data_IF_535688044119
#
_entry.id   IF_535688044119
#
_cell.length_a   1.000
_cell.length_b   1.000
_cell.length_c   1.000
_cell.angle_alpha   90.00
_cell.angle_beta   90.00
_cell.angle_gamma   90.00
#
_symmetry.space_group_name_H-M   'P 1'
#
loop_
_entity.id
_entity.type
_entity.pdbx_description
1 polymer ?
#
# COMPACT_ATOMS: atom_id res chain seq x y z
N UNK A 1 17.56 21.75 -6.68
CA UNK A 1 17.47 23.20 -7.65
C UNK A 1 18.60 22.67 -8.97
N UNK A 2 18.05 22.77 -10.08
CA UNK A 2 19.10 22.54 -11.11
C UNK A 2 19.54 23.67 -11.46
N UNK A 3 20.91 23.47 -11.07
CA UNK A 3 21.97 24.50 -11.28
C UNK A 3 21.94 24.91 -13.15
N UNK A 4 21.23 25.84 -13.52
CA UNK A 4 21.54 26.59 -14.86
C UNK A 4 22.52 26.93 -15.32
N UNK A 5 23.60 26.23 -15.94
CA UNK A 5 24.73 26.94 -16.69
C UNK A 5 24.90 28.35 -16.87
N UNK A 6 25.33 29.13 -16.33
CA UNK A 6 25.72 31.18 -17.28
C UNK A 6 26.01 30.32 -18.50
N UNK A 7 25.65 31.80 -19.05
CA UNK A 7 25.82 31.67 -20.91
C UNK A 7 27.38 31.52 -21.16
N UNK A 8 28.20 32.25 -20.07
CA UNK A 8 29.50 31.77 -20.17
C UNK A 8 30.53 30.66 -19.54
N UNK A 9 29.79 29.40 -18.66
CA UNK A 9 30.02 28.65 -18.54
C UNK A 9 29.61 27.59 -19.93
N UNK A 10 28.53 28.09 -20.47
CA UNK A 10 28.32 27.06 -21.84
C UNK A 10 29.09 27.55 -23.08
N UNK A 11 29.72 28.81 -23.32
CA UNK A 11 30.77 29.38 -24.12
C UNK A 11 32.08 28.63 -23.90
N UNK A 12 32.21 28.42 -22.34
CA UNK A 12 33.87 27.72 -22.42
C UNK A 12 33.64 26.31 -22.76
N UNK A 13 32.29 25.26 -22.10
CA UNK A 13 32.49 24.68 -22.59
C UNK A 13 32.61 24.06 -24.04
N UNK A 14 31.89 24.55 -24.91
CA UNK A 14 31.70 24.95 -26.33
C UNK A 14 33.33 25.30 -26.74
N UNK A 15 34.17 25.62 -25.97
CA UNK A 15 35.54 26.26 -26.40
C UNK A 15 36.19 25.40 -26.35
N UNK A 16 36.03 24.50 -25.40
CA UNK A 16 36.95 23.29 -24.72
C UNK A 16 36.65 21.97 -26.01
N UNK A 17 35.32 21.96 -26.02
CA UNK A 17 35.15 20.69 -27.20
C UNK A 17 35.55 20.76 -27.96
N UNK A 18 35.76 22.29 -28.61
CA UNK A 18 36.07 22.09 -29.96
C UNK A 18 37.84 22.43 -30.10
N UNK A 19 38.39 22.84 -28.61
CA UNK A 19 39.98 22.77 -29.05
C UNK A 19 40.11 20.88 -28.90
N UNK A 20 39.36 20.60 -28.54
CA UNK A 20 40.03 18.63 -28.37
C UNK A 20 40.74 18.42 -27.04
N UNK A 21 40.59 19.62 -26.02
CA UNK A 21 41.17 19.29 -24.69
C UNK A 21 40.04 18.42 -23.99
N UNK A 22 39.00 18.21 -24.02
CA UNK A 22 37.88 17.64 -23.18
C UNK A 22 37.24 16.32 -24.40
N UNK A 23 37.56 15.23 -24.17
CA UNK A 23 36.94 14.09 -24.65
C UNK A 23 35.05 14.23 -23.96
N UNK A 24 34.37 14.21 -25.19
CA UNK A 24 32.59 14.48 -25.00
C UNK A 24 32.28 12.64 -24.25
N UNK A 25 33.25 11.78 -24.45
CA UNK A 25 32.38 10.43 -23.19
C UNK A 25 33.67 10.51 -22.13
N UNK A 26 34.57 11.27 -22.28
CA UNK A 26 34.31 11.82 -20.39
C UNK A 26 33.98 12.38 -19.78
N UNK A 27 33.17 13.17 -20.54
CA UNK A 27 31.78 13.95 -19.56
C UNK A 27 30.71 13.11 -19.45
N UNK A 28 30.44 12.30 -20.26
CA UNK A 28 29.09 11.15 -20.39
C UNK A 28 29.46 10.06 -19.04
N UNK A 29 31.14 10.39 -18.88
CA UNK A 29 31.53 9.29 -17.74
C UNK A 29 31.26 9.91 -16.53
N UNK A 30 31.70 10.88 -16.13
CA UNK A 30 31.37 12.18 -14.95
C UNK A 30 30.05 11.85 -14.48
N UNK A 31 28.94 12.31 -15.73
CA UNK A 31 27.77 12.45 -15.44
C UNK A 31 26.88 11.17 -15.08
N UNK A 32 27.68 9.64 -15.51
CA UNK A 32 27.30 8.07 -14.83
C UNK A 32 27.85 7.98 -13.68
N UNK A 33 28.88 8.71 -13.18
CA UNK A 33 29.12 8.20 -11.58
C UNK A 33 28.09 8.88 -10.63
N UNK A 34 27.66 7.53 -10.63
CA UNK A 34 26.51 7.82 -9.33
C UNK A 34 27.16 8.68 -7.97
N UNK A 35 26.37 9.77 -8.43
CA UNK A 35 26.48 10.61 -6.81
C UNK A 35 26.15 9.79 -5.50
N UNK A 36 27.18 9.37 -5.29
CA UNK A 36 27.33 9.01 -3.76
C UNK A 36 26.91 10.08 -2.74
N UNK A 37 25.33 9.69 -2.39
CA UNK A 37 24.69 10.31 -1.43
C UNK A 37 25.21 9.72 0.01
N UNK A 38 25.71 10.43 0.72
CA UNK A 38 25.86 10.29 2.06
C UNK A 38 24.85 9.63 2.90
N UNK A 39 24.53 7.86 2.81
CA UNK A 39 23.17 7.52 3.71
C UNK A 39 23.13 8.51 5.58
N UNK A 40 22.36 8.94 5.43
CA UNK A 40 22.02 9.57 6.81
C UNK A 40 21.47 8.59 7.85
N UNK A 41 22.24 7.84 8.28
CA UNK A 41 21.21 6.57 9.28
C UNK A 41 20.46 7.09 10.33
N UNK A 42 19.97 8.06 10.54
CA UNK A 42 19.38 9.03 11.08
C UNK A 42 17.79 9.20 10.57
N UNK A 43 18.09 9.50 9.28
CA UNK A 43 16.71 9.24 8.41
C UNK A 43 16.69 8.12 7.94
N UNK A 44 16.28 7.33 8.75
CA UNK A 44 15.63 5.77 8.17
C UNK A 44 14.26 5.73 7.26
N UNK A 45 14.62 5.72 6.17
CA UNK A 45 13.68 5.97 5.16
C UNK A 45 12.88 4.33 4.98
N UNK A 46 11.34 4.53 6.13
CA UNK A 46 10.82 3.47 6.35
C UNK A 46 9.58 3.34 5.56
N UNK A 47 9.17 4.52 4.83
CA UNK A 47 8.13 4.62 3.84
C UNK A 47 8.82 4.41 2.06
N UNK A 48 8.38 3.37 1.35
CA UNK A 48 8.62 3.03 0.27
C UNK A 48 8.10 3.82 -0.42
N UNK A 49 8.97 4.05 -1.81
CA UNK A 49 8.25 5.10 -2.72
C UNK A 49 6.54 4.80 -3.49
N UNK A 50 6.62 3.19 -3.21
CA UNK A 50 4.97 2.93 -3.63
C UNK A 50 3.70 3.19 -2.27
N UNK A 51 4.62 3.04 -1.45
CA UNK A 51 3.81 3.20 -0.11
C UNK A 51 3.77 5.62 -0.09
N UNK A 52 4.50 5.96 -0.10
CA UNK A 52 4.62 7.34 -0.62
C UNK A 52 3.25 8.18 -1.73
N UNK A 53 3.42 6.76 -2.94
CA UNK A 53 2.48 7.48 -3.98
C UNK A 53 0.99 7.16 -3.48
N UNK A 54 0.68 5.69 -2.83
CA UNK A 54 -0.64 5.33 -2.18
C UNK A 54 -0.79 6.66 -1.69
N UNK A 55 -0.35 6.55 -0.12
CA UNK A 55 -0.62 8.27 0.29
C UNK A 55 -1.16 9.24 -0.30
N UNK A 56 -0.15 9.57 -1.37
CA UNK A 56 -0.28 10.48 -2.15
C UNK A 56 -2.01 10.71 -2.64
N UNK A 57 -2.32 9.94 -2.99
CA UNK A 57 -3.49 8.91 -3.68
C UNK A 57 -4.78 9.26 -2.86
N UNK A 58 -4.91 8.71 -1.77
CA UNK A 58 -5.66 8.60 -0.68
C UNK A 58 -6.03 9.99 -0.32
N UNK A 59 -4.79 10.53 0.04
CA UNK A 59 -5.13 12.03 0.64
C UNK A 59 -5.56 13.13 -0.42
N UNK A 60 -5.14 12.98 -1.58
CA UNK A 60 -5.77 13.95 -2.51
C UNK A 60 -7.67 13.84 -2.50
N UNK A 61 -7.52 12.06 -2.78
CA UNK A 61 -9.42 12.35 -2.48
C UNK A 61 -9.52 12.60 -0.72
N UNK A 62 -9.06 12.50 0.25
CA UNK A 62 -9.48 13.23 1.87
C UNK A 62 -9.22 14.78 1.71
N UNK A 63 -8.41 15.60 0.88
CA UNK A 63 -8.44 16.86 -0.03
C UNK A 63 -9.74 17.32 -0.67
N UNK A 64 -10.23 16.64 -1.57
CA UNK A 64 -11.43 16.53 -2.04
C UNK A 64 -12.80 16.87 -1.23
N UNK A 65 -12.83 15.74 -0.23
CA UNK A 65 -13.95 15.61 0.50
C UNK A 65 -13.54 16.76 1.80
N UNK A 66 -12.81 17.43 1.75
CA UNK A 66 -12.40 18.40 2.88
C UNK A 66 -13.00 19.55 2.42
N UNK A 67 -12.40 19.89 0.92
CA UNK A 67 -12.82 21.03 0.26
C UNK A 67 -14.33 21.04 0.10
N UNK A 68 -15.06 20.13 -0.32
CA UNK A 68 -16.52 19.88 -0.13
C UNK A 68 -17.35 20.11 0.89
N UNK A 69 -16.56 19.36 2.12
CA UNK A 69 -16.85 19.95 3.68
C UNK A 69 -16.76 21.14 3.96
N UNK A 70 -15.90 21.94 3.90
CA UNK A 70 -15.49 22.89 4.38
C UNK A 70 -15.97 24.17 3.64
N UNK A 71 -16.44 23.53 2.08
CA UNK A 71 -17.20 25.00 1.26
C UNK A 71 -18.45 24.88 2.09
N UNK A 72 -19.17 23.83 2.02
CA UNK A 72 -20.19 23.73 2.43
C UNK A 72 -20.54 24.78 3.97
N UNK A 73 -20.42 24.22 4.90
CA UNK A 73 -19.80 24.37 6.33
C UNK A 73 -19.99 26.01 6.31
N UNK A 74 -18.34 26.42 5.44
CA UNK A 74 -18.32 27.86 5.53
C UNK A 74 -18.93 29.08 4.70
N UNK A 75 -19.83 28.40 4.16
CA UNK A 75 -20.20 28.84 2.89
C UNK A 75 -19.71 29.84 2.24
N UNK A 76 -18.23 29.30 1.54
CA UNK A 76 -17.91 29.94 0.94
C UNK A 76 -16.94 29.12 0.08
N UNK A 77 -15.72 29.85 -1.44
CA UNK A 77 -14.79 29.24 -1.61
C UNK A 77 -14.17 28.33 -0.67
N UNK A 78 -13.71 27.35 -0.70
CA UNK A 78 -12.64 26.38 -0.31
C UNK A 78 -11.78 25.30 -1.13
N UNK A 79 -10.78 25.78 -1.62
CA UNK A 79 -9.81 24.67 -2.83
C UNK A 79 -8.46 23.98 -1.08
N UNK A 80 -8.82 23.05 -1.08
CA UNK A 80 -7.50 21.88 -0.85
C UNK A 80 -6.72 21.28 -1.83
N UNK A 81 -5.87 21.17 -1.91
CA UNK A 81 -4.87 20.47 -2.43
C UNK A 81 -3.74 19.82 -2.14
N UNK A 82 -3.33 18.76 -1.95
CA UNK A 82 -1.87 18.06 -1.64
C UNK A 82 -0.92 18.74 -2.25
N UNK A 83 0.03 19.47 -1.46
CA UNK A 83 0.98 19.77 -2.03
C UNK A 83 2.43 19.00 -2.04
N UNK A 84 2.28 17.82 -1.21
CA UNK A 84 3.46 16.48 -0.80
C UNK A 84 3.17 15.75 0.32
N UNK A 85 3.50 14.96 0.12
CA UNK A 85 3.75 13.52 1.08
C UNK A 85 5.25 13.51 0.90
N UNK A 86 5.74 13.16 2.51
CA UNK A 86 7.24 12.97 2.46
C UNK A 86 7.40 12.86 3.99
N UNK A 87 8.19 11.90 3.99
CA UNK A 87 8.97 11.17 5.55
C UNK A 87 10.07 12.06 6.03
N UNK A 88 9.57 12.28 7.38
CA UNK A 88 10.67 13.33 8.02
C UNK A 88 10.52 12.70 9.60
N UNK A 89 11.70 12.59 10.36
CA UNK A 89 11.63 12.28 12.02
C UNK A 89 10.45 13.39 12.32
N UNK A 90 9.90 12.62 13.71
CA UNK A 90 8.62 13.34 14.46
C UNK A 90 9.63 15.06 15.10
N UNK A 91 10.13 15.10 15.33
CA UNK A 91 10.76 16.49 16.03
C UNK A 91 11.15 17.21 15.03
N UNK A 92 11.48 16.56 13.76
CA UNK A 92 11.72 18.09 12.65
C UNK A 92 10.05 18.49 11.86
N UNK A 93 9.16 17.66 11.79
CA UNK A 93 8.27 18.08 12.10
C UNK A 93 7.14 19.14 13.00
N UNK A 94 7.83 18.53 14.50
CA UNK A 94 7.48 19.76 15.65
C UNK A 94 8.14 21.21 15.57
N UNK A 95 9.35 21.53 15.35
CA UNK A 95 9.97 22.17 14.68
C UNK A 95 10.00 23.52 13.75
N UNK A 96 8.98 22.30 12.79
CA UNK A 96 9.03 22.61 11.31
C UNK A 96 7.23 24.15 11.76
N UNK A 97 6.18 23.82 12.03
CA UNK A 97 5.01 24.25 12.66
C UNK A 97 5.43 25.56 13.55
N UNK A 98 4.48 26.45 13.75
CA UNK A 98 4.45 27.75 14.44
C UNK A 98 4.24 27.24 15.38
N UNK A 99 4.93 28.40 16.74
CA UNK A 99 4.57 28.01 18.05
C UNK A 99 2.99 27.72 18.56
N UNK A 100 2.65 28.46 17.89
CA UNK A 100 1.12 28.60 17.91
C UNK A 100 0.35 28.41 16.90
N UNK A 101 -0.40 27.13 16.73
CA UNK A 101 -0.78 26.37 16.22
C UNK A 101 -1.94 25.22 15.94
N UNK A 102 -3.16 24.87 15.80
CA UNK A 102 -4.52 24.11 15.81
C UNK A 102 -3.78 22.85 15.42
N UNK A 103 -3.56 21.86 16.70
CA UNK A 103 -3.28 20.51 16.40
C UNK A 103 -4.44 19.49 17.03
N UNK A 104 -4.82 18.98 16.32
CA UNK A 104 -6.28 17.89 16.41
C UNK A 104 -5.11 16.66 16.69
N UNK A 105 -5.88 16.20 17.83
CA UNK A 105 -4.91 14.91 17.81
C UNK A 105 -6.38 13.74 18.34
N UNK A 106 -6.06 12.70 17.10
CA UNK A 106 -6.49 11.82 16.94
C UNK A 106 -6.37 10.39 16.73
N UNK A 107 -7.16 9.38 16.97
CA UNK A 107 -7.09 8.38 16.83
C UNK A 107 -7.67 7.48 15.92
N UNK A 108 -7.65 6.63 15.14
CA UNK A 108 -8.27 5.57 14.02
C UNK A 108 -8.53 4.22 14.19
N UNK A 109 -9.42 3.45 14.69
CA UNK A 109 -9.35 2.23 14.83
C UNK A 109 -10.16 1.72 13.57
N UNK A 110 -8.98 0.55 13.53
CA UNK A 110 -8.25 0.22 13.99
C UNK A 110 -6.97 -0.23 14.14
N UNK A 111 -6.68 1.22 13.76
CA UNK A 111 -4.92 1.55 13.95
C UNK A 111 -4.52 1.79 15.39
N UNK A 112 -3.73 1.48 15.79
CA UNK A 112 -3.67 1.89 17.39
C UNK A 112 -2.68 3.06 17.21
N UNK A 113 -2.34 4.02 18.11
CA UNK A 113 -1.87 5.00 17.90
C UNK A 113 -2.39 6.11 17.68
N UNK A 114 -2.10 7.51 18.25
CA UNK A 114 -2.45 9.31 17.88
C UNK A 114 -1.80 9.23 16.43
N UNK A 115 -2.72 10.19 15.68
CA UNK A 115 -2.24 10.81 14.38
C UNK A 115 -2.48 12.55 14.96
N UNK A 116 -2.00 13.15 14.29
CA UNK A 116 -2.23 14.72 14.19
C UNK A 116 -2.54 15.50 13.11
N UNK A 117 -4.04 16.01 13.21
CA UNK A 117 -4.08 17.19 11.81
C UNK A 117 -3.86 18.61 12.34
N UNK A 118 -2.34 18.78 11.95
CA UNK A 118 -2.09 20.34 12.22
C UNK A 118 -2.96 21.23 11.29
N UNK A 119 -3.64 22.90 11.59
CA UNK A 119 -3.65 23.54 10.65
C UNK A 119 -3.64 25.14 11.29
N UNK A 120 -2.78 25.72 10.42
CA UNK A 120 -2.37 26.47 10.13
C UNK A 120 -2.92 28.04 10.83
N UNK A 121 -2.57 28.52 11.50
CA UNK A 121 -3.50 29.94 12.05
C UNK A 121 -4.35 30.56 11.50
N UNK A 122 -3.85 30.80 10.51
CA UNK A 122 -4.68 32.08 9.36
C UNK A 122 -5.81 31.29 9.00
N UNK A 123 -5.68 29.92 8.87
CA UNK A 123 -6.47 29.13 8.09
C UNK A 123 -7.74 28.72 9.25
N UNK A 124 -7.11 28.35 10.04
CA UNK A 124 -8.45 28.30 11.74
C UNK A 124 -9.14 29.15 11.82
N UNK A 125 -8.40 30.96 12.02
CA UNK A 125 -9.02 32.20 12.37
C UNK A 125 -9.85 32.79 11.23
N UNK A 126 -9.27 32.17 9.72
CA UNK A 126 -10.37 32.24 9.08
C UNK A 126 -11.79 31.35 8.56
N UNK A 127 -11.36 29.98 9.54
CA UNK A 127 -12.65 29.13 9.45
C UNK A 127 -13.05 29.83 10.24
N UNK A 128 -12.72 29.85 11.52
CA UNK A 128 -13.82 30.64 12.77
C UNK A 128 -14.37 32.11 12.08
N UNK A 129 -13.66 32.92 11.56
CA UNK A 129 -14.41 34.01 11.10
C UNK A 129 -15.60 33.85 10.59
N UNK A 130 -15.84 32.74 9.64
CA UNK A 130 -16.53 32.61 8.72
C UNK A 130 -17.69 31.61 9.33
N UNK A 131 -17.50 31.13 10.46
CA UNK A 131 -18.97 29.95 11.23
C UNK A 131 -19.05 31.37 12.22
N UNK A 132 -18.84 32.18 12.36
CA UNK A 132 -19.30 33.18 13.67
C UNK A 132 -20.21 34.97 12.29
N UNK A 133 -20.00 34.38 11.31
CA UNK A 133 -20.54 35.19 9.88
C UNK A 133 -20.06 36.25 9.23
N UNK A 134 -18.71 36.39 9.64
CA UNK A 134 -17.44 37.01 9.06
C UNK A 134 -17.03 37.39 7.57
N UNK A 135 -15.95 37.44 7.08
CA UNK A 135 -15.64 37.57 5.38
C UNK A 135 -14.81 36.29 5.68
N UNK A 136 -14.35 35.87 6.40
CA UNK A 136 -13.56 35.01 6.34
C UNK A 136 -11.54 35.48 6.51
N UNK A 137 -11.93 36.47 6.99
CA UNK A 137 -10.21 37.40 7.10
C UNK A 137 -9.66 37.08 8.32
N UNK A 138 -8.00 36.62 8.13
CA UNK A 138 -7.44 36.22 9.29
C UNK A 138 -6.89 37.48 10.02
N UNK A 139 -7.22 37.36 11.67
CA UNK A 139 -6.53 38.72 12.27
C UNK A 139 -5.70 39.28 12.05
N UNK A 140 -5.33 40.54 12.18
CA UNK A 140 -3.51 41.25 12.61
C UNK A 140 -2.36 40.36 13.42
N UNK A 141 -3.17 39.95 14.34
CA UNK A 141 -2.66 39.63 15.75
C UNK A 141 -3.29 37.76 16.06
N UNK A 142 -2.44 36.80 15.99
CA UNK A 142 -2.82 35.72 16.59
C UNK A 142 -2.87 35.29 17.90
N UNK A 143 -3.72 35.60 18.27
CA UNK A 143 -3.77 35.28 19.74
C UNK A 143 -4.40 33.58 20.27
N UNK A 144 -4.11 33.56 21.66
CA UNK A 144 -4.73 31.74 21.71
C UNK A 144 -6.35 31.74 21.90
N UNK A 145 -6.89 30.58 21.36
CA UNK A 145 -8.14 30.50 21.00
C UNK A 145 -9.13 30.77 22.81
N UNK A 146 -10.14 31.10 22.70
CA UNK A 146 -10.73 31.33 23.83
C UNK A 146 -11.47 29.77 24.09
N UNK A 147 -12.24 29.69 25.06
CA UNK A 147 -12.98 28.29 25.60
C UNK A 147 -13.94 27.73 24.25
N UNK A 148 -14.31 29.02 24.12
CA UNK A 148 -15.96 29.24 23.31
C UNK A 148 -15.40 28.31 21.50
N UNK A 149 -14.00 29.23 21.62
CA UNK A 149 -13.84 29.49 19.91
C UNK A 149 -13.56 27.48 19.75
N UNK A 150 -12.66 26.79 20.95
CA UNK A 150 -12.20 25.84 20.85
C UNK A 150 -12.92 24.80 20.58
N UNK A 151 -14.16 24.91 21.36
CA UNK A 151 -15.17 24.12 21.45
C UNK A 151 -15.78 24.12 19.60
N UNK A 152 -16.01 25.17 19.44
CA UNK A 152 -16.64 25.31 17.87
C UNK A 152 -15.42 24.50 17.23
N UNK A 153 -14.10 24.99 17.25
CA UNK A 153 -13.35 24.29 16.41
C UNK A 153 -13.00 22.68 16.29
N UNK A 154 -13.11 22.32 17.53
CA UNK A 154 -13.33 20.68 17.97
C UNK A 154 -14.56 19.96 17.24
N UNK A 155 -15.56 20.68 17.29
CA UNK A 155 -17.14 19.86 16.44
C UNK A 155 -16.90 19.96 14.95
N UNK A 156 -16.08 21.19 14.85
CA UNK A 156 -15.56 21.23 13.01
C UNK A 156 -14.91 19.80 12.82
N UNK A 157 -13.46 20.06 13.39
CA UNK A 157 -12.67 19.04 12.79
C UNK A 157 -13.52 17.95 13.18
N UNK A 158 -13.82 17.55 14.19
CA UNK A 158 -14.12 16.01 14.65
C UNK A 158 -15.44 15.46 13.22
N UNK A 159 -16.33 16.64 12.55
CA UNK A 159 -16.83 16.30 11.23
C UNK A 159 -15.79 16.35 10.43
N UNK A 160 -14.81 17.01 10.26
CA UNK A 160 -13.83 16.74 8.93
C UNK A 160 -13.02 15.08 8.87
N UNK A 161 -13.04 14.90 10.39
CA UNK A 161 -12.03 13.84 10.26
C UNK A 161 -13.05 12.40 9.64
N UNK A 162 -14.41 12.59 9.77
CA UNK A 162 -15.07 11.77 9.11
C UNK A 162 -15.35 11.73 7.69
N UNK A 163 -14.60 13.12 6.87
CA UNK A 163 -14.19 12.64 5.79
C UNK A 163 -12.55 11.21 5.29
N UNK A 164 -11.74 11.59 6.51
CA UNK A 164 -10.76 10.30 6.13
C UNK A 164 -11.35 9.05 6.28
N UNK A 165 -12.21 8.88 7.32
CA UNK A 165 -12.55 7.52 6.96
C UNK A 165 -13.00 7.06 5.35
N UNK A 166 -13.75 7.98 5.10
CA UNK A 166 -14.34 7.81 3.39
C UNK A 166 -13.23 7.77 2.45
N UNK A 167 -11.86 8.57 2.71
CA UNK A 167 -10.70 8.54 1.83
C UNK A 167 -9.98 7.09 1.86
N UNK A 168 -10.23 6.72 3.08
CA UNK A 168 -9.21 5.54 3.37
C UNK A 168 -9.49 4.39 3.15
N UNK A 169 -11.09 4.32 2.90
CA UNK A 169 -12.19 2.87 2.46
C UNK A 169 -11.58 2.10 1.72
N UNK A 170 -10.86 2.80 0.27
CA UNK A 170 -10.43 2.12 -0.29
C UNK A 170 -9.34 0.88 0.02
N UNK A 171 -9.01 1.22 1.12
CA UNK A 171 -7.68 0.28 2.16
C UNK A 171 -7.70 -0.55 2.99
N UNK A 172 -8.53 0.30 4.14
CA UNK A 172 -9.09 0.22 5.27
C UNK A 172 -10.46 1.04 5.73
N UNK A 173 -11.16 0.24 6.61
CA UNK A 173 -12.18 0.73 6.85
C UNK A 173 -11.57 1.39 8.27
N UNK A 174 -11.59 2.74 8.73
CA UNK A 174 -11.22 3.56 9.99
C UNK A 174 -11.88 4.29 10.32
N UNK A 175 -12.37 4.09 11.91
CA UNK A 175 -13.05 5.46 12.55
C UNK A 175 -12.32 6.21 12.99
N UNK A 176 -12.28 7.35 12.89
CA UNK A 176 -11.52 8.82 13.27
C UNK A 176 -12.02 9.18 14.38
N UNK A 177 -11.68 9.16 15.76
CA UNK A 177 -11.82 9.95 16.90
C UNK A 177 -11.10 11.22 16.99
N UNK A 178 -11.84 12.15 17.45
CA UNK A 178 -11.09 13.41 18.00
C UNK A 178 -10.84 13.22 19.63
N UNK A 179 -9.57 12.98 19.76
CA UNK A 179 -9.37 13.07 21.28
C UNK A 179 -9.29 14.47 22.02
N UNK A 180 -8.35 15.19 21.63
CA UNK A 180 -7.81 16.28 21.87
C UNK A 180 -7.32 17.62 20.95
N UNK A 181 -7.94 18.98 21.24
CA UNK A 181 -7.12 20.01 20.27
C UNK A 181 -6.22 20.78 21.38
N UNK A 182 -4.98 20.67 21.06
CA UNK A 182 -4.03 21.72 21.21
C UNK A 182 -3.71 22.51 20.41
N UNK A 183 -3.56 23.65 21.37
CA UNK A 183 -2.64 24.80 20.58
C UNK A 183 -1.14 25.04 20.74
N UNK A 184 0.15 24.45 21.57
CA UNK A 184 1.71 24.51 21.85
C UNK A 184 1.22 23.28 21.46
N UNK A 185 2.49 23.25 20.52
CA UNK A 185 3.30 22.19 19.96
C UNK A 185 4.54 21.30 21.02
N UNK A 186 4.90 22.52 21.76
CA UNK A 186 5.69 21.72 22.80
C UNK A 186 5.01 20.87 23.64
N UNK A 187 3.75 20.69 24.46
CA UNK A 187 3.51 20.21 24.69
C UNK A 187 2.50 18.88 24.26
N UNK A 188 2.84 18.67 22.60
CA UNK A 188 2.70 17.64 22.15
C UNK A 188 3.62 16.52 21.69
N UNK A 189 3.78 15.48 22.75
CA UNK A 189 4.46 14.03 22.58
C UNK A 189 3.69 12.69 22.06
N UNK A 190 3.57 12.48 20.83
CA UNK A 190 2.75 11.76 20.44
C UNK A 190 2.99 10.51 20.03
N UNK A 191 4.52 10.09 20.22
CA UNK A 191 5.75 9.15 19.13
C UNK A 191 7.29 10.07 20.16
N UNK A 192 7.91 8.81 20.02
CA UNK A 192 9.12 9.50 20.16
C UNK A 192 9.34 10.40 18.93
N UNK A 193 10.91 11.46 19.83
CA UNK A 193 11.61 12.22 18.45
C UNK A 193 12.14 11.69 17.43
N UNK A 194 12.45 10.73 17.44
CA UNK A 194 13.24 9.96 16.39
C UNK A 194 12.62 9.43 15.53
N UNK A 195 10.93 9.05 15.85
CA UNK A 195 10.26 8.37 14.71
C UNK A 195 10.20 8.68 13.67
N UNK A 196 9.82 8.22 12.61
CA UNK A 196 9.69 8.58 11.28
C UNK A 196 7.88 8.39 11.34
N UNK A 197 7.71 9.52 10.22
CA UNK A 197 6.14 10.42 10.28
C UNK A 197 6.12 10.11 8.97
N UNK A 198 5.09 10.22 8.05
CA UNK A 198 4.22 10.60 7.13
C UNK A 198 4.18 11.90 6.88
N UNK A 199 4.28 12.79 6.77
CA UNK A 199 3.96 14.33 6.36
C UNK A 199 3.32 14.33 5.23
N UNK A 200 1.90 14.82 5.49
CA UNK A 200 1.17 15.04 4.36
C UNK A 200 0.47 16.38 4.43
N UNK A 201 0.96 17.34 3.35
CA UNK A 201 0.98 18.99 3.60
C UNK A 201 -0.10 19.49 2.16
N UNK A 202 -1.03 19.62 3.00
CA UNK A 202 -2.14 20.58 1.86
C UNK A 202 -2.29 21.57 1.88
N UNK A 203 -1.78 22.45 0.98
CA UNK A 203 -2.32 23.69 0.49
C UNK A 203 -3.64 24.51 1.17
N UNK A 204 -4.58 25.09 1.45
CA UNK A 204 -5.70 25.22 1.86
C UNK A 204 -5.82 27.00 1.41
N UNK A 205 -7.08 27.06 0.70
CA UNK A 205 -7.65 28.10 0.50
C UNK A 205 -8.91 28.46 0.47
N UNK A 206 -8.96 29.99 1.57
CA UNK A 206 -10.52 30.07 2.06
C UNK A 206 -10.55 31.55 1.60
N UNK A 207 -11.05 32.05 0.94
CA UNK A 207 -11.74 32.84 0.19
C UNK A 207 -10.47 33.71 -0.46
N UNK A 208 -9.72 35.02 0.48
CA UNK A 208 -8.60 35.49 -0.29
C UNK A 208 -7.49 35.21 0.71
N UNK A 209 -7.64 34.25 2.12
CA UNK A 209 -7.16 33.80 2.92
C UNK A 209 -6.10 32.26 2.56
N UNK A 210 -4.67 32.15 2.96
CA UNK A 210 -4.09 30.79 2.39
C UNK A 210 -3.21 30.29 3.70
N UNK A 211 -3.42 29.27 3.45
CA UNK A 211 -2.63 28.67 4.67
C UNK A 211 -1.91 27.10 4.45
N UNK A 212 -1.79 26.13 5.11
CA UNK A 212 -1.35 25.20 5.33
C UNK A 212 -2.33 24.15 6.27
N UNK A 213 -2.24 22.75 5.64
CA UNK A 213 -3.00 21.71 6.72
C UNK A 213 -1.91 20.88 6.45
N UNK A 214 -1.43 20.54 7.54
CA UNK A 214 -0.38 19.58 8.01
C UNK A 214 -1.14 17.97 8.83
N UNK A 215 -1.28 16.41 7.72
CA UNK A 215 -1.15 15.50 8.55
C UNK A 215 -0.17 14.75 8.96
N UNK A 216 0.19 14.73 10.35
CA UNK A 216 1.17 13.83 10.69
C UNK A 216 0.47 12.52 11.26
N UNK A 217 0.97 11.18 10.40
CA UNK A 217 1.16 9.91 10.72
C UNK A 217 2.22 9.08 10.96
N UNK A 218 2.58 8.90 12.12
CA UNK A 218 3.84 8.44 12.41
C UNK A 218 3.81 6.65 11.88
N UNK A 219 4.79 6.69 11.21
CA UNK A 219 5.17 4.79 10.90
C UNK A 219 4.87 3.70 11.92
N UNK A 220 4.30 4.31 13.05
CA UNK A 220 3.68 2.28 13.93
C UNK A 220 2.67 2.66 13.66
N UNK A 221 1.44 3.56 13.37
CA UNK A 221 0.40 3.71 13.32
C UNK A 221 0.00 3.11 11.98
N UNK A 222 0.50 3.38 11.26
CA UNK A 222 0.00 2.28 9.73
C UNK A 222 0.85 1.52 9.38
N UNK A 223 2.13 1.03 10.29
CA UNK A 223 2.95 -0.51 10.05
C UNK A 223 2.43 -1.57 10.03
N UNK A 224 1.04 -2.06 10.66
CA UNK A 224 0.02 -3.11 10.07
C UNK A 224 -0.48 -2.89 8.72
N UNK A 225 -0.55 -1.73 8.05
CA UNK A 225 -1.35 -2.22 6.94
C UNK A 225 -0.38 -1.53 5.56
N UNK A 226 0.83 -1.84 5.95
CA UNK A 226 1.88 -0.96 4.85
C UNK A 226 2.04 -2.45 3.64
N UNK A 227 1.33 -3.68 3.95
CA UNK A 227 1.32 -4.45 2.50
C UNK A 227 0.10 -4.09 2.14
N UNK A 228 -1.27 -3.51 2.72
CA UNK A 228 -2.24 -2.94 1.70
C UNK A 228 -1.93 -1.92 0.82
N UNK A 229 -0.85 -0.94 1.54
CA UNK A 229 -0.33 0.15 0.94
C UNK A 229 0.40 0.00 -0.26
N UNK A 230 0.60 -1.28 -1.20
CA UNK A 230 1.56 -1.32 -2.00
C UNK A 230 0.66 -1.52 -3.31
N UNK A 231 1.28 -1.25 -4.28
CA UNK A 231 0.77 -0.55 -5.74
C UNK A 231 0.18 -1.86 -6.09
N UNK A 232 0.18 -3.07 -5.24
CA UNK A 232 -0.55 -4.88 -6.63
C UNK A 232 -1.83 -4.99 -5.29
N UNK A 233 -2.15 -4.25 -4.38
CA UNK A 233 -3.27 -3.88 -3.84
C UNK A 233 -3.96 -3.33 -4.39
N UNK A 234 -4.04 -2.21 -5.17
CA UNK A 234 -5.20 -1.30 -6.19
C UNK A 234 -5.32 -1.76 -7.44
N UNK A 235 -4.42 -2.78 -8.16
CA UNK A 235 -4.88 -3.54 -9.12
C UNK A 235 -5.86 -4.78 -8.88
N UNK A 236 -5.47 -5.49 -7.62
CA UNK A 236 -6.52 -6.54 -7.21
C UNK A 236 -7.32 -6.04 -6.60
N UNK A 237 -7.77 -4.96 -5.50
CA UNK A 237 -9.12 -4.69 -5.15
C UNK A 237 -9.67 -3.86 -6.80
N UNK A 238 -9.52 -3.49 -7.70
CA UNK A 238 -10.53 -3.33 -8.89
C UNK A 238 -11.29 -4.54 -9.49
N UNK A 239 -11.05 -5.87 -8.88
CA UNK A 239 -11.21 -6.83 -9.13
C UNK A 239 -12.78 -6.81 -8.32
N UNK A 240 -14.08 -6.66 -8.76
CA UNK A 240 -15.14 -6.85 -8.32
C UNK A 240 -15.06 -7.67 -6.86
N UNK A 241 -15.03 -7.24 -5.97
CA UNK A 241 -15.74 -8.69 -5.22
C UNK A 241 -16.45 -10.35 -5.98
N UNK A 242 -16.55 -10.56 -6.27
CA UNK A 242 -16.87 -11.78 -6.81
C UNK A 242 -18.54 -12.22 -6.53
N UNK A 243 -19.57 -11.85 -7.37
CA UNK A 243 -21.22 -12.02 -6.65
C UNK A 243 -21.17 -13.79 -6.18
N UNK A 244 -21.88 -13.75 -5.45
CA UNK A 244 -22.02 -15.63 -4.17
C UNK A 244 -21.99 -16.00 -5.68
N UNK A 245 -22.85 -15.62 -6.68
CA UNK A 245 -22.97 -16.57 -8.01
C UNK A 245 -22.02 -17.13 -9.08
N UNK A 246 -20.99 -15.90 -8.94
CA UNK A 246 -19.88 -16.19 -9.76
C UNK A 246 -19.32 -17.57 -8.89
N UNK A 247 -18.92 -17.05 -7.57
CA UNK A 247 -18.38 -18.41 -6.97
C UNK A 247 -19.41 -19.73 -7.31
N UNK A 248 -20.21 -19.78 -6.79
CA UNK A 248 -21.29 -20.65 -7.56
C UNK A 248 -20.96 -21.48 -9.38
N UNK A 249 -21.04 -20.84 -9.93
CA UNK A 249 -20.56 -20.97 -10.78
C UNK A 249 -19.03 -21.65 -10.93
N UNK A 250 -17.58 -21.15 -10.41
CA UNK A 250 -17.26 -21.49 -10.12
C UNK A 250 -16.40 -23.43 -9.85
N UNK A 251 -17.56 -23.12 -8.58
CA UNK A 251 -17.81 -24.31 -8.13
C UNK A 251 -18.46 -25.59 -8.85
N UNK A 252 -19.29 -25.04 -9.32
CA UNK A 252 -19.12 -26.05 -11.02
C UNK A 252 -18.74 -26.51 -11.91
N UNK A 253 -17.69 -25.47 -12.11
CA UNK A 253 -16.95 -25.93 -13.44
C UNK A 253 -16.42 -26.55 -12.59
N UNK A 254 -15.48 -26.87 -11.50
CA UNK A 254 -14.26 -27.70 -11.36
C UNK A 254 -15.18 -28.88 -10.88
N UNK A 255 -16.46 -28.59 -10.12
CA UNK A 255 -16.91 -30.11 -10.01
C UNK A 255 -17.42 -30.98 -11.06
N UNK A 256 -17.42 -30.41 -12.42
CA UNK A 256 -17.70 -30.93 -13.45
C UNK A 256 -16.38 -31.11 -14.56
N UNK A 257 -14.96 -31.18 -14.14
CA UNK A 257 -13.90 -30.98 -15.20
C UNK A 257 -13.61 -32.49 -14.79
N UNK A 258 -13.17 -33.10 -15.86
CA UNK A 258 -13.16 -34.32 -15.77
C UNK A 258 -11.42 -34.74 -15.84
N UNK A 259 -10.83 -35.54 -14.87
CA UNK A 259 -9.93 -35.85 -14.63
C UNK A 259 -9.14 -37.22 -15.04
N UNK A 260 -8.00 -37.52 -15.83
CA UNK A 260 -7.68 -38.68 -15.88
C UNK A 260 -7.27 -39.94 -14.79
N UNK A 261 -8.23 -40.94 -14.41
CA UNK A 261 -7.32 -41.89 -13.50
C UNK A 261 -6.79 -43.02 -14.42
N UNK A 262 -5.40 -43.35 -13.90
CA UNK A 262 -4.50 -44.36 -14.19
C UNK A 262 -4.37 -45.11 -13.52
N UNK A 263 -4.57 -46.56 -13.42
CA UNK A 263 -4.32 -47.68 -12.46
C UNK A 263 -2.98 -48.28 -13.21
N UNK A 264 -1.29 -48.38 -12.61
CA UNK A 264 -0.10 -48.29 -13.47
C UNK A 264 -0.14 -50.08 -12.44
N UNK A 265 -0.27 -50.82 -13.48
CA UNK A 265 0.13 -52.28 -13.17
C UNK A 265 1.56 -52.61 -12.56
N UNK A 266 2.45 -51.72 -12.87
CA UNK A 266 3.71 -51.44 -12.92
C UNK A 266 5.02 -50.97 -13.60
N UNK A 267 6.17 -50.91 -13.48
CA UNK A 267 7.02 -50.37 -14.30
C UNK A 267 8.49 -51.78 -14.12
N UNK A 268 8.86 -51.33 -15.54
CA UNK A 268 10.18 -52.29 -15.43
C UNK A 268 11.05 -51.39 -16.51
N UNK A 269 12.40 -51.50 -16.72
CA UNK A 269 13.63 -50.81 -17.08
C UNK A 269 14.02 -52.20 -18.05
N UNK A 270 13.72 -51.63 -19.66
CA UNK A 270 14.21 -52.54 -20.33
C UNK A 270 15.43 -51.19 -21.41
N UNK A 271 16.56 -52.76 -21.83
CA UNK A 271 17.32 -51.68 -22.68
C UNK A 271 17.08 -51.21 -24.24
N UNK A 272 17.44 -50.75 -24.83
CA UNK A 272 17.29 -49.83 -26.01
C UNK A 272 17.42 -51.04 -26.96
N UNK A 273 17.80 -52.19 -26.54
CA UNK A 273 18.48 -53.33 -27.67
C UNK A 273 17.18 -54.00 -27.06
N UNK A 274 17.04 -54.81 -26.11
CA UNK A 274 15.74 -55.30 -25.93
C UNK A 274 14.41 -54.52 -26.12
N UNK A 275 14.35 -53.19 -26.35
CA UNK A 275 13.04 -52.45 -27.02
C UNK A 275 13.09 -52.46 -28.32
N UNK A 276 13.80 -52.83 -29.08
CA UNK A 276 14.17 -52.65 -30.70
C UNK A 276 13.92 -54.16 -31.51
N UNK A 277 14.21 -54.86 -30.41
CA UNK A 277 14.18 -56.60 -31.16
C UNK A 277 12.35 -56.88 -30.04
N UNK A 278 11.98 -56.38 -29.27
CA UNK A 278 10.24 -56.36 -29.11
C UNK A 278 9.33 -56.85 -30.42
N UNK A 279 9.16 -58.53 -29.89
CA UNK A 279 7.38 -59.61 -31.10
C UNK A 279 6.95 -59.77 -30.47
N UNK A 280 5.28 -60.06 -30.86
CA UNK A 280 4.43 -60.76 -30.45
C UNK A 280 4.46 -61.63 -29.69
N UNK A 281 4.06 -61.91 -28.71
CA UNK A 281 4.22 -63.32 -27.64
C UNK A 281 5.22 -62.90 -26.66
N UNK A 282 6.36 -61.92 -26.79
CA UNK A 282 7.26 -61.26 -25.71
C UNK A 282 6.61 -61.45 -24.44
N UNK A 283 7.75 -61.70 -23.45
CA UNK A 283 6.75 -61.45 -22.25
C UNK A 283 7.93 -60.44 -21.30
N UNK A 284 7.43 -59.18 -20.87
CA UNK A 284 7.64 -57.92 -20.10
C UNK A 284 7.41 -58.45 -18.78
N UNK A 285 8.50 -58.47 -17.78
CA UNK A 285 8.46 -58.91 -16.57
C UNK A 285 8.41 -57.25 -15.65
N UNK A 286 7.01 -56.96 -14.99
CA UNK A 286 7.21 -55.66 -13.72
C UNK A 286 7.97 -56.16 -12.73
N UNK A 287 8.29 -55.09 -12.52
CA UNK A 287 9.05 -54.92 -11.19
C UNK A 287 7.70 -54.94 -9.78
N UNK A 288 7.02 -55.36 -9.79
CA UNK A 288 5.83 -55.29 -8.99
C UNK A 288 5.06 -56.86 -8.38
N UNK A 289 5.17 -57.25 -7.62
CA UNK A 289 4.71 -58.35 -6.85
C UNK A 289 3.10 -58.16 -7.31
N UNK A 290 2.80 -59.66 -8.15
CA UNK A 290 1.07 -59.73 -8.03
C UNK A 290 0.27 -59.52 -6.66
N UNK A 291 0.38 -59.35 -6.01
CA UNK A 291 0.19 -59.16 -3.99
C UNK A 291 0.30 -58.38 -3.28
N UNK A 292 0.56 -57.21 -4.52
CA UNK A 292 0.86 -55.65 -4.09
C UNK A 292 -0.05 -55.02 -4.88
N UNK A 293 -0.97 -53.99 -4.00
CA UNK A 293 -1.90 -53.13 -4.53
C UNK A 293 -0.92 -52.47 -5.72
N UNK A 294 -2.17 -51.99 -6.34
CA UNK A 294 -1.92 -51.54 -7.92
C UNK A 294 -1.90 -49.42 -7.28
N UNK A 295 -0.79 -48.96 -7.90
CA UNK A 295 -0.88 -47.43 -7.62
C UNK A 295 -1.93 -46.74 -8.88
N UNK A 296 -2.59 -46.07 -7.85
CA UNK A 296 -3.61 -45.21 -8.79
C UNK A 296 -3.96 -43.64 -8.83
N UNK A 297 -3.07 -43.37 -9.81
CA UNK A 297 -3.22 -42.22 -10.01
C UNK A 297 -4.38 -41.00 -10.57
N UNK A 298 -4.39 -39.85 -9.64
CA UNK A 298 -5.55 -38.91 -10.73
C UNK A 298 -4.69 -37.77 -11.36
N UNK A 299 -4.77 -38.02 -12.42
CA UNK A 299 -3.65 -36.89 -13.31
C UNK A 299 -2.19 -37.63 -13.13
N UNK A 300 -1.44 -36.93 -12.20
CA UNK A 300 -0.13 -36.88 -12.15
C UNK A 300 0.54 -37.66 -10.68
N UNK A 301 -1.00 -36.99 -10.19
CA UNK A 301 -0.71 -37.47 -8.72
C UNK A 301 -1.36 -39.12 -7.98
N UNK A 302 -0.52 -39.43 -7.06
CA UNK A 302 -0.45 -41.16 -6.52
C UNK A 302 -1.34 -40.29 -5.80
N UNK A 303 -2.70 -41.12 -5.47
CA UNK A 303 -3.93 -40.84 -4.64
C UNK A 303 -4.81 -42.45 -3.50
N UNK A 304 -4.72 -43.00 -4.95
CA UNK A 304 -4.96 -44.68 -3.74
C UNK A 304 -4.07 -46.13 -4.58
N UNK A 305 -4.15 -46.62 -3.50
CA UNK A 305 -3.79 -48.25 -3.31
C UNK A 305 -5.22 -49.04 -3.88
N UNK A 306 -5.17 -49.90 -5.09
CA UNK A 306 -6.21 -50.93 -5.31
C UNK A 306 -6.16 -51.92 -5.54
N UNK A 307 -7.22 -52.83 -5.32
CA UNK A 307 -6.53 -54.05 -6.28
C UNK A 307 -7.35 -54.55 -7.79
N UNK A 308 -6.90 -54.85 -8.94
CA UNK A 308 -7.74 -55.16 -9.67
C UNK A 308 -8.08 -56.47 -9.60
N UNK A 309 -9.64 -56.43 -10.32
CA UNK A 309 -10.37 -57.44 -10.18
C UNK A 309 -11.56 -57.30 -11.30
N UNK A 310 -12.27 -58.37 -11.73
CA UNK A 310 -13.25 -57.61 -12.53
C UNK A 310 -14.90 -57.96 -12.00
N UNK A 311 -16.20 -57.18 -12.46
CA UNK A 311 -17.10 -56.73 -11.76
C UNK A 311 -17.76 -57.02 -13.45
N UNK A 312 -19.11 -57.30 -13.42
CA UNK A 312 -20.07 -57.90 -14.75
C UNK A 312 -19.23 -57.87 -15.75
N UNK A 313 -17.88 -58.76 -16.06
CA UNK A 313 -17.33 -58.76 -17.33
C UNK A 313 -16.56 -57.54 -17.59
N UNK A 314 -16.27 -56.54 -16.84
CA UNK A 314 -15.41 -55.49 -17.02
C UNK A 314 -13.96 -55.29 -16.20
N UNK A 315 -13.20 -54.90 -16.24
CA UNK A 315 -11.86 -54.82 -15.76
C UNK A 315 -12.24 -53.84 -14.65
N UNK A 316 -12.49 -53.89 -13.18
CA UNK A 316 -12.62 -53.04 -12.08
C UNK A 316 -11.66 -52.70 -11.15
N UNK A 317 -11.12 -51.41 -10.36
CA UNK A 317 -10.47 -51.64 -9.06
C UNK A 317 -10.93 -51.65 -7.96
N UNK A 318 -10.80 -52.40 -6.78
CA UNK A 318 -11.10 -52.45 -5.70
C UNK A 318 -10.32 -51.62 -4.78
N UNK A 319 -10.40 -50.22 -4.47
CA UNK A 319 -9.66 -48.99 -3.73
C UNK A 319 -9.56 -49.96 -2.15
N UNK A 320 -8.05 -50.02 -1.97
CA UNK A 320 -7.72 -50.71 -0.49
C UNK A 320 -7.33 -49.64 0.38
N UNK A 321 -6.68 -48.46 -0.17
CA UNK A 321 -6.22 -47.62 0.58
C UNK A 321 -6.30 -46.04 -0.14
N UNK A 322 -6.49 -44.87 1.23
CA UNK A 322 -6.37 -43.36 0.25
C UNK A 322 -5.09 -43.18 0.84
N UNK A 323 -4.41 -42.32 -0.10
CA UNK A 323 -2.91 -41.58 0.18
C UNK A 323 -2.97 -40.62 0.47
N UNK A 324 -4.13 -39.68 1.79
CA UNK A 324 -4.24 -38.41 1.87
C UNK A 324 -2.35 -37.93 2.22
N UNK A 325 -1.67 -37.12 0.91
CA UNK A 325 -0.87 -36.12 1.68
C UNK A 325 -1.58 -35.02 2.20
N UNK A 326 -1.01 -34.73 3.03
CA UNK A 326 -1.45 -34.15 4.15
C UNK A 326 -1.19 -32.94 3.55
N UNK A 327 -2.59 -31.96 3.16
CA UNK A 327 -2.21 -30.37 2.70
C UNK A 327 -1.25 -29.28 3.38
N UNK A 328 -0.08 -29.25 2.50
CA UNK A 328 1.09 -28.60 2.19
C UNK A 328 0.45 -27.78 2.54
N UNK A 329 0.29 -26.82 3.45
CA UNK A 329 0.12 -25.24 3.76
C UNK A 329 1.00 -24.58 2.82
N UNK A 330 0.55 -24.01 1.78
CA UNK A 330 1.55 -22.92 1.14
C UNK A 330 1.91 -22.16 2.09
N UNK A 331 2.88 -22.31 2.83
CA UNK A 331 3.62 -20.80 3.26
C UNK A 331 4.18 -19.80 2.26
N UNK A 332 3.11 -19.36 1.87
CA UNK A 332 3.61 -17.65 1.05
C UNK A 332 5.02 -17.01 1.64
N UNK A 333 5.84 -16.86 1.04
CA UNK A 333 7.21 -16.14 1.53
C UNK A 333 7.02 -15.33 0.88
#
# INVERSE_FOLDING_TARGET
MVDVLSQNEIDALLAALSSGEMDAEELRKEDTQKKIRAYDFKRATRFSKDHIRSLTRIHENFARFLTTYFSAQLRTFVQINVVQVEQLPYDEFIRSIPKMTILNIFEAEPLEGRMVLEVHPNVAFAMLDRLLGGVGSAPTKIGSLTEIENIIMEKIFSRALETLQEAWRTVIDIEPRLEALETNPQFMQIVSPNETIALISLSTKIGDTTGMINLCIPHVVIEPIMSKLSVHHWFVSQKKSRAPEEFKQLEQRVTKAKLPIAAELGSSQISIHEFLNLGVGDVITLGKSVDSGLDIKVGDKLKYIGSPGTVRDKIAIQILEIIDEGVEEAHDE
#
